data_IF_560352305584
#
_entry.id   IF_560352305584
#
_cell.length_a   1.000
_cell.length_b   1.000
_cell.length_c   1.000
_cell.angle_alpha   90.00
_cell.angle_beta   90.00
_cell.angle_gamma   90.00
#
_symmetry.space_group_name_H-M   'P 1'
#
loop_
_entity.id
_entity.type
_entity.pdbx_description
1 polymer ?
#
# COMPACT_ATOMS: atom_id res chain seq x y z
N UNK A 1 0.27 13.79 3.70
CA UNK A 1 0.82 12.63 2.91
C UNK A 1 2.15 13.15 2.72
N UNK A 2 2.45 11.58 3.60
CA UNK A 2 4.30 11.58 3.59
C UNK A 2 4.33 12.18 1.64
N UNK A 3 4.96 12.81 1.32
CA UNK A 3 5.25 13.25 0.15
C UNK A 3 6.33 12.07 -0.43
N UNK A 4 5.89 12.39 -1.80
CA UNK A 4 6.30 10.88 -2.76
C UNK A 4 7.47 11.66 -3.73
N UNK A 5 8.38 11.36 -3.66
CA UNK A 5 9.68 11.94 -4.66
C UNK A 5 10.00 10.85 -6.07
N UNK A 6 9.69 11.05 -7.08
CA UNK A 6 10.08 10.58 -8.59
C UNK A 6 11.86 10.78 -8.68
N UNK A 7 12.80 10.35 -8.62
CA UNK A 7 14.09 10.44 -8.63
C UNK A 7 14.45 9.50 -9.79
N UNK A 8 15.17 10.16 -11.00
CA UNK A 8 15.39 9.56 -11.96
C UNK A 8 17.07 10.21 -12.70
N UNK A 9 17.70 9.19 -12.56
CA UNK A 9 19.15 9.17 -12.97
C UNK A 9 19.07 8.65 -14.19
N UNK A 10 19.69 9.50 -15.07
CA UNK A 10 20.16 9.21 -16.80
C UNK A 10 21.79 8.58 -16.60
N UNK A 11 22.44 8.24 -17.13
CA UNK A 11 24.08 7.37 -17.19
C UNK A 11 24.29 7.10 -18.81
N UNK A 12 25.80 7.75 -18.96
CA UNK A 12 25.73 7.40 -19.99
C UNK A 12 26.87 5.66 -20.18
N UNK A 13 26.47 4.27 -19.44
CA UNK A 13 26.53 3.59 -19.78
C UNK A 13 25.55 2.63 -19.48
N UNK A 14 25.76 1.08 -20.31
CA UNK A 14 24.60 0.34 -19.85
C UNK A 14 23.61 -0.30 -18.98
N UNK A 15 24.98 0.31 -18.38
CA UNK A 15 24.73 -1.31 -16.89
C UNK A 15 24.82 0.17 -15.27
N UNK A 16 24.83 1.60 -16.20
CA UNK A 16 24.66 2.41 -14.57
C UNK A 16 23.61 2.64 -14.14
N UNK A 17 22.54 2.31 -14.64
CA UNK A 17 21.19 2.06 -14.16
C UNK A 17 21.00 0.84 -13.25
N UNK A 18 22.16 -0.06 -13.45
CA UNK A 18 21.60 -1.28 -12.69
C UNK A 18 22.77 -1.33 -11.62
N UNK A 19 23.62 -0.82 -11.38
CA UNK A 19 24.40 -0.40 -10.28
C UNK A 19 23.92 0.15 -9.77
N UNK A 20 23.23 1.20 -10.03
CA UNK A 20 22.20 2.49 -9.32
C UNK A 20 21.03 1.84 -8.62
N UNK A 21 20.51 1.13 -9.52
CA UNK A 21 19.40 -0.06 -8.46
C UNK A 21 19.67 -1.05 -7.19
N UNK A 22 20.96 -1.14 -7.48
CA UNK A 22 21.53 -2.21 -6.57
C UNK A 22 21.90 -1.27 -4.89
N UNK A 23 22.56 0.50 -5.51
CA UNK A 23 22.96 1.19 -4.61
C UNK A 23 21.17 1.33 -3.62
N UNK A 24 20.25 1.71 -4.50
CA UNK A 24 19.12 1.63 -4.23
C UNK A 24 18.37 0.92 -3.13
N UNK A 25 18.62 -0.37 -3.37
CA UNK A 25 18.35 -1.73 -2.86
C UNK A 25 18.84 -2.18 -1.87
N UNK A 26 20.43 -1.42 -1.88
CA UNK A 26 21.38 -1.71 -0.78
C UNK A 26 20.92 -1.04 0.55
N UNK A 27 20.41 0.76 0.25
CA UNK A 27 20.00 1.68 0.92
C UNK A 27 18.52 1.22 1.50
N UNK A 28 18.08 0.57 0.88
CA UNK A 28 16.21 -0.10 1.49
C UNK A 28 16.50 -0.88 2.13
N UNK A 29 17.53 -2.30 1.85
CA UNK A 29 17.77 -3.33 3.36
C UNK A 29 18.35 -2.53 4.28
N UNK A 30 19.19 -1.63 4.54
CA UNK A 30 19.24 -0.83 5.30
C UNK A 30 19.05 0.14 6.00
N UNK A 31 17.43 -0.29 5.74
CA UNK A 31 17.16 0.97 6.39
C UNK A 31 16.74 2.39 6.16
N UNK A 32 17.88 2.76 5.25
CA UNK A 32 18.34 4.70 5.13
C UNK A 32 17.51 4.98 4.10
N UNK A 33 16.49 4.33 3.63
CA UNK A 33 15.15 4.73 2.28
C UNK A 33 14.01 3.71 2.59
N UNK A 34 13.51 4.13 1.70
CA UNK A 34 12.12 3.19 1.29
C UNK A 34 11.91 3.20 0.00
N UNK A 35 12.22 2.55 -0.55
CA UNK A 35 12.19 2.08 -2.31
C UNK A 35 10.80 1.83 -2.58
N UNK A 36 9.93 2.45 -3.02
CA UNK A 36 8.53 2.51 -3.36
C UNK A 36 8.13 1.33 -4.94
N UNK A 37 8.83 2.31 -5.66
CA UNK A 37 8.73 1.68 -6.95
C UNK A 37 10.31 1.52 -7.18
N UNK A 38 10.35 1.10 -8.87
CA UNK A 38 11.49 1.28 -9.33
C UNK A 38 11.16 1.23 -10.75
N UNK A 39 11.64 1.44 -11.98
CA UNK A 39 11.75 1.33 -13.44
C UNK A 39 13.34 1.35 -14.28
N UNK A 40 13.71 0.24 -14.45
CA UNK A 40 14.92 0.21 -15.37
C UNK A 40 15.14 0.05 -16.95
N UNK A 41 15.36 1.37 -17.17
CA UNK A 41 15.35 1.15 -18.65
C UNK A 41 16.77 1.33 -19.46
N UNK A 42 17.38 0.68 -20.68
CA UNK A 42 18.62 0.47 -21.45
C UNK A 42 17.91 0.87 -22.87
N UNK A 43 18.74 1.35 -23.12
CA UNK A 43 19.21 1.58 -24.63
C UNK A 43 20.40 1.27 -25.57
N UNK A 44 20.40 0.36 -26.36
CA UNK A 44 20.93 -0.49 -26.82
C UNK A 44 22.05 0.51 -27.79
N UNK A 45 23.12 0.12 -28.57
CA UNK A 45 23.67 0.62 -29.44
C UNK A 45 22.82 1.31 -30.86
N UNK A 46 22.03 -0.23 -31.04
CA UNK A 46 21.31 0.05 -32.16
C UNK A 46 20.00 1.04 -31.98
N UNK A 47 19.72 1.43 -30.99
CA UNK A 47 18.40 2.06 -30.35
C UNK A 47 17.32 1.48 -29.61
N UNK A 48 17.51 0.15 -29.91
CA UNK A 48 16.14 -0.53 -29.19
C UNK A 48 16.33 -0.42 -27.43
N UNK A 49 15.26 -0.03 -27.08
CA UNK A 49 14.83 0.55 -25.67
C UNK A 49 14.28 -1.04 -25.17
N UNK A 50 14.69 -1.55 -23.55
CA UNK A 50 14.08 -2.18 -22.81
C UNK A 50 14.12 -1.95 -21.53
N UNK A 51 12.56 -1.84 -20.96
CA UNK A 51 12.21 -1.94 -19.84
C UNK A 51 12.10 -2.57 -18.73
N UNK A 52 12.06 -2.83 -17.49
CA UNK A 52 11.86 -3.66 -16.46
C UNK A 52 11.50 -2.36 -15.29
N UNK A 53 10.09 -2.97 -14.46
CA UNK A 53 9.33 -2.38 -13.62
C UNK A 53 9.97 -3.21 -12.45
N UNK A 54 9.28 -2.92 -11.00
CA UNK A 54 9.85 -4.05 -9.65
C UNK A 54 8.81 -5.02 -9.65
N UNK A 55 7.88 -4.87 -10.46
CA UNK A 55 6.22 -5.84 -10.51
C UNK A 55 6.81 -7.35 -11.84
N UNK A 56 7.77 -6.81 -12.66
CA UNK A 56 8.28 -7.95 -13.07
C UNK A 56 9.36 -8.93 -12.56
N UNK A 57 10.23 -8.25 -11.99
CA UNK A 57 11.19 -8.69 -10.80
C UNK A 57 10.31 -9.69 -9.93
N UNK A 58 8.85 -9.39 -9.23
CA UNK A 58 8.49 -9.69 -8.60
C UNK A 58 7.74 -11.05 -9.40
N UNK A 59 7.25 -11.04 -10.84
CA UNK A 59 6.55 -11.83 -11.33
C UNK A 59 7.30 -13.12 -11.97
N UNK A 60 8.87 -12.62 -12.10
CA UNK A 60 9.42 -13.42 -12.50
C UNK A 60 10.32 -14.66 -11.20
N UNK A 61 10.27 -14.10 -10.13
CA UNK A 61 10.81 -14.63 -9.19
C UNK A 61 9.62 -15.48 -8.44
N UNK A 62 8.57 -15.31 -8.83
CA UNK A 62 7.17 -15.86 -8.47
C UNK A 62 7.14 -16.96 -9.07
N UNK A 63 7.31 -16.82 -10.79
CA UNK A 63 7.29 -17.98 -11.66
C UNK A 63 8.67 -18.92 -11.32
N UNK A 64 9.91 -18.09 -11.32
CA UNK A 64 11.27 -19.31 -11.11
C UNK A 64 10.68 -20.31 -9.90
N UNK A 65 9.45 -19.62 -8.87
CA UNK A 65 9.45 -20.34 -8.06
C UNK A 65 8.96 -21.73 -8.22
N UNK A 66 7.94 -21.34 -9.06
CA UNK A 66 6.89 -22.56 -9.47
C UNK A 66 7.25 -24.02 -10.32
N UNK A 67 8.29 -23.45 -11.49
CA UNK A 67 8.65 -23.86 -12.36
C UNK A 67 9.84 -23.97 -11.98
N UNK A 68 10.65 -25.33 -11.57
CA UNK A 68 12.02 -25.58 -11.96
C UNK A 68 12.37 -25.62 -13.36
N UNK A 69 13.87 -24.75 -13.41
CA UNK A 69 14.46 -24.63 -14.60
C UNK A 69 13.96 -24.00 -15.90
N UNK A 70 13.92 -22.64 -15.92
CA UNK A 70 13.47 -21.76 -17.30
C UNK A 70 13.02 -21.07 -17.50
N UNK A 71 13.41 -19.97 -16.74
CA UNK A 71 13.10 -18.19 -16.87
C UNK A 71 13.67 -18.06 -18.33
N UNK A 72 12.95 -17.96 -19.13
CA UNK A 72 13.30 -16.54 -20.27
C UNK A 72 12.94 -15.28 -19.70
N UNK A 73 13.92 -14.06 -20.07
CA UNK A 73 13.89 -13.25 -19.76
C UNK A 73 12.94 -12.25 -20.70
N UNK A 74 11.28 -12.27 -20.52
CA UNK A 74 10.68 -11.39 -20.59
C UNK A 74 10.91 -9.79 -20.28
N UNK A 75 11.82 -9.38 -21.48
CA UNK A 75 11.98 -8.09 -21.56
C UNK A 75 11.13 -7.50 -22.62
N UNK A 76 10.21 -6.41 -22.50
CA UNK A 76 9.43 -6.04 -23.41
C UNK A 76 10.40 -4.73 -24.37
N UNK A 77 10.94 -5.60 -25.58
CA UNK A 77 10.95 -4.87 -26.49
C UNK A 77 10.25 -3.94 -26.99
N UNK A 78 10.94 -2.59 -26.86
CA UNK A 78 9.98 -1.41 -27.65
C UNK A 78 10.83 -1.40 -29.04
N UNK A 79 9.96 -1.61 -29.80
CA UNK A 79 10.54 -1.47 -31.27
C UNK A 79 11.47 0.29 -32.05
N UNK A 80 11.66 -0.04 -32.69
CA UNK A 80 13.44 1.51 -32.92
C UNK A 80 12.96 2.24 -32.90
N UNK A 81 13.31 3.44 -33.41
CA UNK A 81 13.49 4.99 -33.33
C UNK A 81 11.94 5.76 -33.52
N UNK A 82 11.89 4.94 -34.70
CA UNK A 82 9.96 5.65 -35.12
C UNK A 82 9.00 4.86 -34.28
N UNK A 83 9.21 3.48 -33.82
CA UNK A 83 8.15 2.84 -33.15
C UNK A 83 8.11 2.86 -31.30
N UNK A 84 8.87 3.58 -30.74
CA UNK A 84 9.35 4.30 -29.50
C UNK A 84 8.27 5.17 -29.30
N UNK A 85 8.01 6.33 -30.23
CA UNK A 85 6.85 7.36 -30.10
C UNK A 85 5.74 6.96 -30.35
N UNK A 86 5.85 6.08 -31.26
CA UNK A 86 4.47 5.61 -31.99
C UNK A 86 3.82 4.36 -30.91
N UNK A 87 4.86 3.76 -30.36
CA UNK A 87 4.83 1.91 -29.70
C UNK A 87 4.14 2.15 -28.13
N UNK A 88 4.47 3.04 -27.48
CA UNK A 88 4.27 3.90 -26.07
C UNK A 88 3.41 4.57 -26.46
N UNK A 89 2.72 4.98 -27.22
CA UNK A 89 1.22 5.60 -27.45
C UNK A 89 0.36 4.70 -27.71
N UNK A 90 0.34 3.36 -28.19
CA UNK A 90 -0.46 2.36 -29.07
C UNK A 90 -0.39 1.05 -28.57
N UNK A 91 0.19 0.69 -27.49
CA UNK A 91 -0.75 -0.35 -26.56
C UNK A 91 0.58 -1.97 -26.80
N UNK A 92 1.38 -1.59 -27.33
CA UNK A 92 2.59 -2.76 -27.87
C UNK A 92 3.63 -2.91 -26.66
N UNK A 93 3.04 -2.59 -25.02
CA UNK A 93 3.73 -3.27 -24.27
C UNK A 93 3.17 -4.70 -23.73
N UNK A 94 3.37 -6.05 -24.56
CA UNK A 94 2.54 -7.04 -23.89
C UNK A 94 4.11 -7.10 -23.33
N UNK A 95 4.12 -7.03 -21.80
CA UNK A 95 4.47 -7.50 -20.45
C UNK A 95 2.72 -8.16 -19.48
N UNK A 96 2.99 -8.54 -18.86
CA UNK A 96 2.10 -9.29 -17.98
C UNK A 96 2.34 -8.16 -16.85
N UNK A 97 2.75 -7.41 -16.48
CA UNK A 97 2.88 -5.81 -15.40
C UNK A 97 2.69 -4.63 -16.21
N UNK A 98 1.61 -4.06 -15.90
CA UNK A 98 1.08 -2.26 -16.02
C UNK A 98 2.50 -1.62 -15.94
N UNK A 99 3.22 -1.19 -16.84
CA UNK A 99 4.75 -0.02 -16.90
C UNK A 99 4.12 0.87 -16.60
N UNK A 100 3.48 1.10 -15.28
CA UNK A 100 3.29 2.92 -15.23
C UNK A 100 4.12 3.91 -14.63
N UNK A 101 5.28 3.49 -14.43
CA UNK A 101 6.49 4.32 -14.23
C UNK A 101 6.98 4.53 -15.20
N UNK A 102 7.62 4.05 -16.43
CA UNK A 102 7.77 3.97 -17.82
C UNK A 102 6.95 5.27 -18.54
N UNK A 103 5.07 4.77 -18.23
CA UNK A 103 4.54 5.40 -18.95
C UNK A 103 4.22 6.98 -18.48
N UNK A 104 4.53 6.83 -16.96
CA UNK A 104 4.62 8.12 -16.61
C UNK A 104 5.99 9.10 -17.12
N UNK A 105 7.16 8.75 -17.16
CA UNK A 105 7.93 9.16 -17.15
C UNK A 105 7.88 10.03 -18.76
N UNK A 106 7.27 8.74 -20.05
CA UNK A 106 7.29 9.35 -21.14
C UNK A 106 6.16 10.63 -21.51
N UNK A 107 5.39 10.78 -20.52
CA UNK A 107 4.59 11.68 -20.28
C UNK A 107 5.14 13.34 -20.02
N UNK A 108 6.32 12.70 -19.28
CA UNK A 108 6.46 13.60 -18.16
C UNK A 108 7.60 14.46 -18.77
N UNK A 109 7.60 15.64 -19.17
CA UNK A 109 8.32 17.07 -20.00
C UNK A 109 9.79 17.25 -19.24
N UNK A 110 9.02 17.40 -17.50
CA UNK A 110 10.45 16.94 -16.36
C UNK A 110 11.90 16.76 -16.74
N UNK A 111 11.56 15.67 -17.01
CA UNK A 111 12.78 14.74 -17.15
C UNK A 111 13.45 14.75 -18.46
N UNK A 112 13.19 15.84 -19.59
CA UNK A 112 14.19 16.06 -20.80
C UNK A 112 13.34 15.49 -22.03
N UNK A 113 12.09 14.65 -22.26
CA UNK A 113 11.85 14.11 -23.23
C UNK A 113 12.52 12.75 -23.82
N UNK A 114 11.80 12.12 -22.39
CA UNK A 114 11.99 10.27 -22.64
C UNK A 114 11.55 9.88 -23.38
N UNK A 115 11.92 8.97 -24.65
CA UNK A 115 13.27 8.25 -24.45
C UNK A 115 14.01 9.44 -25.16
N UNK A 116 13.68 9.95 -26.17
CA UNK A 116 14.31 10.50 -26.89
C UNK A 116 15.89 11.26 -26.62
N UNK A 117 15.75 11.81 -24.85
CA UNK A 117 16.75 12.35 -24.28
C UNK A 117 17.81 11.06 -23.94
N UNK A 118 17.48 9.56 -23.98
CA UNK A 118 18.46 8.64 -24.15
C UNK A 118 19.49 8.73 -24.51
N UNK A 119 20.65 8.67 -24.51
CA UNK A 119 21.77 8.28 -25.75
C UNK A 119 21.76 7.01 -26.20
N UNK A 120 22.92 6.26 -27.11
CA UNK A 120 23.19 4.74 -27.41
C UNK A 120 23.51 4.39 -26.21
N UNK A 121 23.61 3.51 -26.44
CA UNK A 121 24.53 2.51 -25.02
C UNK A 121 24.28 3.02 -23.35
N UNK A 122 22.86 3.42 -23.07
CA UNK A 122 22.88 4.37 -22.04
C UNK A 122 21.60 3.73 -21.64
N UNK A 123 21.56 3.82 -20.29
CA UNK A 123 20.83 3.82 -19.04
C UNK A 123 19.78 4.72 -18.27
N UNK A 124 18.71 4.66 -18.08
CA UNK A 124 18.42 5.16 -17.08
C UNK A 124 17.36 3.93 -15.87
N UNK A 125 17.55 5.20 -14.35
CA UNK A 125 16.70 4.70 -13.19
C UNK A 125 15.53 5.66 -12.73
N UNK A 126 14.98 4.95 -12.66
CA UNK A 126 13.50 6.05 -12.55
C UNK A 126 13.30 5.17 -10.92
N UNK A 127 13.03 6.10 -9.57
CA UNK A 127 12.46 5.35 -8.34
C UNK A 127 11.35 6.52 -7.91
N UNK A 128 11.03 5.43 -7.19
CA UNK A 128 9.73 6.63 -5.99
C UNK A 128 10.23 6.19 -4.94
N UNK A 129 10.58 7.42 -4.11
CA UNK A 129 10.84 7.01 -2.67
C UNK A 129 9.95 8.61 -1.85
N UNK A 130 9.94 8.24 -0.55
CA UNK A 130 9.41 9.08 0.49
C UNK A 130 10.64 10.59 0.53
N UNK A 131 9.96 11.59 0.10
CA UNK A 131 10.50 12.67 0.01
C UNK A 131 11.85 12.95 1.01
N UNK A 132 11.37 12.56 2.09
CA UNK A 132 12.53 12.58 3.51
C UNK A 132 13.64 11.75 3.10
N UNK A 133 13.75 11.71 2.37
CA UNK A 133 14.90 9.78 1.65
C UNK A 133 15.55 10.54 0.75
N UNK A 134 14.75 11.36 -0.71
CA UNK A 134 15.12 11.76 -1.66
C UNK A 134 16.63 12.73 -2.15
N UNK A 135 16.26 13.71 -0.98
CA UNK A 135 17.58 13.94 -0.95
C UNK A 135 18.96 12.75 -0.74
N UNK A 136 18.92 12.24 0.25
CA UNK A 136 19.88 10.97 0.48
C UNK A 136 20.06 9.94 -0.79
N UNK A 137 19.50 9.73 -1.26
CA UNK A 137 19.34 8.79 -2.27
C UNK A 137 19.88 9.92 -3.78
N UNK A 138 19.42 10.42 -3.94
CA UNK A 138 20.20 11.78 -4.71
C UNK A 138 21.29 12.11 -4.65
N UNK A 139 21.94 12.40 -3.26
CA UNK A 139 23.32 12.39 -3.01
C UNK A 139 24.36 11.08 -3.60
N UNK A 140 24.25 10.05 -3.27
CA UNK A 140 24.44 8.66 -3.89
C UNK A 140 24.34 7.90 -5.42
N UNK A 141 23.42 8.73 -5.73
CA UNK A 141 23.14 8.45 -7.20
C UNK A 141 23.79 9.19 -7.85
N UNK A 142 24.26 10.69 -8.04
CA UNK A 142 24.44 11.67 -8.36
C UNK A 142 26.44 11.48 -8.39
N UNK A 143 26.56 10.22 -7.77
CA UNK A 143 27.85 10.07 -8.15
C UNK A 143 28.27 8.99 -9.32
N UNK A 144 26.95 8.33 -10.07
CA UNK A 144 27.03 7.50 -11.23
C UNK A 144 26.57 7.96 -11.99
N UNK A 145 25.72 9.45 -12.39
CA UNK A 145 25.43 10.23 -13.57
C UNK A 145 24.39 11.36 -13.00
N UNK A 146 23.66 11.83 -13.94
CA UNK A 146 22.97 12.57 -14.29
C UNK A 146 21.50 12.15 -12.83
N UNK A 147 21.02 13.55 -11.93
CA UNK A 147 19.63 13.21 -11.12
C UNK A 147 18.80 14.07 -12.11
N UNK A 148 17.71 14.05 -11.89
CA UNK A 148 16.37 14.95 -11.44
C UNK A 148 15.80 14.04 -10.57
N UNK A 149 15.25 15.31 -9.68
CA UNK A 149 14.00 14.94 -9.00
C UNK A 149 12.98 16.18 -8.80
N UNK A 150 11.22 15.03 -8.60
CA UNK A 150 10.55 16.05 -8.36
C UNK A 150 9.43 15.44 -7.91
N UNK A 151 8.89 15.89 -6.87
CA UNK A 151 7.58 15.63 -5.97
C UNK A 151 6.47 15.14 -6.99
N UNK A 152 5.86 13.68 -6.48
CA UNK A 152 4.56 13.34 -7.05
C UNK A 152 3.62 14.48 -7.34
N UNK A 153 2.78 14.59 -7.95
CA UNK A 153 1.37 15.22 -7.93
C UNK A 153 0.47 14.02 -6.82
N UNK A 154 -0.38 14.60 -6.31
CA UNK A 154 -1.26 13.73 -5.40
C UNK A 154 -2.08 12.81 -5.88
N UNK A 155 -2.62 12.40 -7.71
CA UNK A 155 -3.15 11.78 -8.10
C UNK A 155 -2.14 10.21 -8.21
N UNK A 156 -0.79 10.80 -8.74
CA UNK A 156 0.47 9.80 -8.85
C UNK A 156 0.89 9.08 -7.45
N UNK A 157 0.89 10.10 -6.29
CA UNK A 157 1.04 9.35 -5.26
C UNK A 157 0.23 7.90 -4.79
N UNK A 158 -0.93 8.81 -4.82
CA UNK A 158 -2.18 7.42 -4.61
C UNK A 158 -1.95 5.84 -5.11
N UNK A 159 -1.79 6.43 -6.56
CA UNK A 159 -1.58 5.09 -7.45
C UNK A 159 -0.50 4.41 -7.19
N UNK A 160 0.71 5.02 -7.22
CA UNK A 160 2.33 4.31 -6.12
C UNK A 160 1.76 4.25 -5.11
N UNK A 161 1.18 4.69 -3.99
CA UNK A 161 0.72 3.48 -2.74
C UNK A 161 -0.08 2.33 -2.78
N UNK A 162 -0.84 2.46 -3.62
CA UNK A 162 -2.26 1.50 -3.69
C UNK A 162 -0.92 0.13 -4.48
N UNK A 163 -0.39 0.13 -5.37
CA UNK A 163 0.38 -0.77 -6.11
C UNK A 163 1.93 -0.75 -4.64
N UNK A 164 2.14 -0.23 -3.50
CA UNK A 164 3.13 -0.39 -3.03
C UNK A 164 2.40 -1.68 -1.91
N UNK A 165 1.20 -1.12 -1.60
CA UNK A 165 0.68 -1.95 -1.12
C UNK A 165 -0.27 -3.11 -1.26
N UNK A 166 -0.01 -3.58 -2.58
CA UNK A 166 -0.70 -4.90 -3.42
C UNK A 166 0.62 -5.21 -3.23
N UNK A 167 1.63 -4.87 -3.68
CA UNK A 167 2.86 -5.39 -3.65
C UNK A 167 3.47 -6.17 -2.70
N UNK A 168 3.17 -5.43 -1.09
CA UNK A 168 3.78 -6.04 0.12
C UNK A 168 2.33 -6.96 0.40
N UNK A 169 1.30 -6.81 0.04
CA UNK A 169 0.31 -7.61 0.74
C UNK A 169 0.47 -9.12 0.06
N UNK A 170 0.92 -9.15 -1.58
CA UNK A 170 1.37 -10.63 -2.40
C UNK A 170 2.74 -10.89 -1.64
N UNK A 171 3.66 -10.04 -1.12
CA UNK A 171 4.92 -10.35 -0.44
C UNK A 171 4.39 -11.14 0.79
N UNK A 172 3.66 -10.31 1.10
CA UNK A 172 2.92 -11.27 2.19
C UNK A 172 2.53 -12.38 2.85
N UNK A 173 2.02 -12.60 1.82
CA UNK A 173 0.74 -14.18 0.94
C UNK A 173 1.92 -15.36 0.80
N UNK A 174 2.98 -14.63 -0.12
CA UNK A 174 4.18 -15.71 -0.66
C UNK A 174 4.69 -16.40 0.43
N UNK A 175 5.03 -15.55 1.50
CA UNK A 175 5.95 -15.80 2.59
C UNK A 175 4.66 -16.65 3.51
N UNK A 176 4.03 -16.25 4.03
CA UNK A 176 2.58 -17.10 4.61
C UNK A 176 2.62 -18.61 3.48
N UNK A 177 2.47 -18.80 2.37
CA UNK A 177 2.48 -20.04 1.50
C UNK A 177 3.67 -20.46 1.68
N UNK A 178 4.85 -20.16 1.76
CA UNK A 178 6.37 -20.54 2.27
C UNK A 178 6.15 -21.56 3.06
N UNK A 179 6.10 -21.01 4.25
CA UNK A 179 5.84 -21.18 5.68
C UNK A 179 5.10 -22.36 5.57
N UNK A 180 4.00 -21.90 4.97
CA UNK A 180 2.84 -23.80 4.89
C UNK A 180 3.50 -24.71 4.18
N UNK A 181 4.05 -24.97 3.04
CA UNK A 181 5.04 -25.77 2.49
C UNK A 181 5.86 -25.93 3.00
N UNK A 182 7.10 -25.23 3.97
CA UNK A 182 7.96 -25.67 4.91
C UNK A 182 6.94 -26.68 5.86
N UNK A 183 6.10 -26.17 6.61
CA UNK A 183 5.82 -26.82 7.78
C UNK A 183 5.27 -28.45 7.65
N UNK A 184 4.30 -28.46 5.96
CA UNK A 184 3.97 -29.33 5.50
C UNK A 184 5.23 -30.60 5.40
N UNK A 185 6.59 -30.21 4.97
CA UNK A 185 7.29 -30.78 4.76
C UNK A 185 7.90 -31.30 5.79
N UNK A 186 8.24 -30.61 7.18
CA UNK A 186 8.72 -30.64 8.10
C UNK A 186 8.15 -32.11 8.95
N UNK A 187 6.62 -32.26 8.41
CA UNK A 187 5.75 -33.09 9.24
C UNK A 187 6.58 -34.55 8.53
N UNK A 188 6.55 -34.84 7.03
CA UNK A 188 7.23 -35.86 6.67
C UNK A 188 8.58 -36.44 6.85
N UNK A 189 8.66 -35.44 7.68
CA UNK A 189 10.92 -35.54 7.53
C UNK A 189 11.32 -35.57 9.37
N UNK A 190 12.06 -36.51 9.84
CA UNK A 190 12.72 -36.71 11.17
C UNK A 190 13.83 -36.47 10.98
N UNK A 191 14.62 -36.22 12.50
CA UNK A 191 15.86 -35.60 12.44
C UNK A 191 16.58 -34.39 12.01
N UNK A 192 17.76 -34.36 11.96
CA UNK A 192 18.14 -33.09 11.69
C UNK A 192 17.63 -32.50 10.80
N UNK A 193 17.08 -33.10 9.47
CA UNK A 193 16.44 -32.26 8.59
C UNK A 193 15.14 -31.14 8.72
N UNK A 194 14.22 -32.20 9.58
CA UNK A 194 13.43 -32.16 10.27
C UNK A 194 13.80 -30.62 11.26
N UNK A 195 15.10 -30.39 11.92
CA UNK A 195 15.26 -29.23 12.84
C UNK A 195 15.87 -28.11 11.66
N UNK A 196 16.31 -28.86 10.72
CA UNK A 196 16.78 -27.81 9.89
C UNK A 196 15.31 -26.56 9.14
N UNK A 197 14.30 -27.41 8.78
CA UNK A 197 13.32 -26.75 8.49
C UNK A 197 12.78 -26.15 9.19
N UNK A 198 12.45 -26.67 10.73
CA UNK A 198 11.97 -25.51 11.97
C UNK A 198 12.28 -24.56 12.53
N UNK A 199 14.04 -24.53 11.60
CA UNK A 199 14.85 -22.90 12.25
C UNK A 199 14.03 -21.97 10.96
N UNK A 200 14.63 -22.51 9.73
CA UNK A 200 14.10 -21.85 8.11
C UNK A 200 12.40 -21.22 8.26
N UNK A 201 11.56 -22.07 8.91
CA UNK A 201 10.34 -21.74 9.17
C UNK A 201 10.24 -20.05 10.44
N UNK A 202 11.14 -20.44 11.78
CA UNK A 202 11.20 -19.43 12.79
C UNK A 202 11.64 -18.39 12.09
N UNK A 203 12.68 -18.28 11.26
CA UNK A 203 12.96 -17.25 10.25
C UNK A 203 11.97 -16.03 9.24
N UNK A 204 11.45 -17.67 8.67
CA UNK A 204 10.58 -16.81 7.77
C UNK A 204 9.02 -16.31 8.55
N UNK A 205 9.44 -16.78 9.69
CA UNK A 205 8.26 -16.09 10.46
C UNK A 205 8.48 -14.38 11.00
N UNK A 206 9.84 -14.49 11.32
CA UNK A 206 10.40 -12.91 11.71
C UNK A 206 9.87 -12.47 10.71
N UNK A 207 10.82 -13.16 9.25
CA UNK A 207 10.46 -12.32 8.12
C UNK A 207 8.97 -11.44 7.42
N UNK A 208 8.23 -12.42 8.00
CA UNK A 208 6.74 -12.00 7.54
C UNK A 208 6.22 -11.13 8.76
N UNK A 209 6.61 -11.28 9.95
CA UNK A 209 6.18 -9.95 11.05
C UNK A 209 7.21 -8.68 10.94
N UNK A 210 8.10 -8.59 10.50
CA UNK A 210 8.48 -7.28 10.36
C UNK A 210 8.11 -6.51 8.62
N UNK A 211 8.07 -7.61 7.83
CA UNK A 211 6.90 -6.58 6.80
C UNK A 211 5.32 -5.93 6.98
N UNK A 212 5.21 -7.11 8.18
CA UNK A 212 3.80 -6.58 8.10
C UNK A 212 3.63 -5.88 9.00
N UNK A 213 4.50 -5.39 10.57
CA UNK A 213 4.80 -4.47 10.68
C UNK A 213 5.11 -3.18 10.30
N UNK A 214 6.44 -3.42 9.00
CA UNK A 214 6.43 -2.11 8.28
C UNK A 214 5.34 -1.30 7.23
N UNK A 215 4.66 -2.75 6.67
CA UNK A 215 3.59 -1.77 6.37
C UNK A 215 2.66 -1.17 6.58
N UNK A 216 2.05 -1.47 7.87
CA UNK A 216 1.52 -1.19 9.27
C UNK A 216 1.66 0.69 9.72
N UNK A 217 2.95 0.15 9.95
CA UNK A 217 3.43 1.87 9.92
C UNK A 217 3.35 2.77 8.61
N UNK A 218 3.89 2.39 7.82
CA UNK A 218 3.44 3.21 6.94
C UNK A 218 2.10 3.19 6.04
N UNK A 219 1.21 2.54 6.69
CA UNK A 219 -0.70 2.67 6.79
C UNK A 219 -0.93 3.64 7.35
N UNK A 220 -0.29 3.73 8.82
CA UNK A 220 -0.15 4.76 9.55
C UNK A 220 0.35 6.21 9.39
N UNK A 221 1.37 6.32 8.51
CA UNK A 221 2.33 7.03 8.27
C UNK A 221 1.28 8.40 7.26
N UNK A 222 0.65 7.27 6.34
CA UNK A 222 -0.11 7.76 5.08
C UNK A 222 -1.34 8.50 5.93
N UNK A 223 -2.16 7.38 6.77
CA UNK A 223 -3.25 8.22 7.42
C UNK A 223 -3.37 9.76 8.06
N UNK A 224 -1.77 9.84 8.93
CA UNK A 224 -1.58 10.85 9.54
C UNK A 224 -1.10 11.78 8.75
N UNK A 225 -0.45 11.51 7.60
CA UNK A 225 -0.58 12.78 6.76
C UNK A 225 -1.73 13.34 5.75
N UNK A 226 -2.90 12.67 5.36
CA UNK A 226 -4.28 12.78 5.13
C UNK A 226 -4.83 13.28 5.98
N UNK A 227 -4.62 13.19 7.42
CA UNK A 227 -5.31 13.97 8.45
C UNK A 227 -4.92 15.44 8.52
N UNK A 228 -3.66 15.69 8.26
CA UNK A 228 -2.91 16.82 8.04
C UNK A 228 -3.61 17.34 6.87
N UNK A 229 -3.71 16.74 5.92
CA UNK A 229 -3.95 17.81 4.45
C UNK A 229 -5.77 17.61 4.59
N UNK A 230 -6.69 17.27 5.14
CA UNK A 230 -7.80 17.73 5.50
C UNK A 230 -7.93 18.76 6.47
N UNK A 231 -7.35 18.70 7.47
CA UNK A 231 -7.12 19.95 8.23
C UNK A 231 -7.09 21.40 7.73
N UNK A 232 -5.64 21.27 6.78
CA UNK A 232 -5.47 22.42 6.19
C UNK A 232 -6.39 23.44 5.01
N UNK A 233 -7.04 21.76 4.20
CA UNK A 233 -7.96 21.94 3.44
C UNK A 233 -9.12 22.85 3.58
N UNK A 234 -9.57 22.30 5.37
CA UNK A 234 -11.00 22.85 5.79
C UNK A 234 -10.27 24.17 6.60
N UNK A 235 -9.04 24.58 6.78
CA UNK A 235 -8.82 26.03 7.17
C UNK A 235 -9.05 26.53 5.44
N UNK A 236 -8.26 26.12 4.19
CA UNK A 236 -8.54 27.03 3.44
C UNK A 236 -10.00 27.32 2.43
N UNK A 237 -10.79 25.82 3.15
CA UNK A 237 -12.54 26.20 3.26
C UNK A 237 -12.98 27.51 3.44
N UNK A 238 -12.60 27.44 4.91
CA UNK A 238 -12.85 28.73 5.65
C UNK A 238 -12.44 30.50 5.00
N UNK A 239 -11.33 30.42 4.39
CA UNK A 239 -10.93 31.41 4.08
C UNK A 239 -10.98 31.79 2.41
N UNK A 240 -12.14 30.38 1.92
CA UNK A 240 -12.19 30.96 0.33
C UNK A 240 -13.36 31.50 0.11
N UNK A 241 -13.32 32.37 -1.46
CA UNK A 241 -14.14 33.15 -1.86
C UNK A 241 -15.40 31.71 -2.27
N UNK A 242 -16.81 32.54 -2.16
CA UNK A 242 -17.83 31.48 -3.30
C UNK A 242 -17.63 30.69 -4.44
N UNK A 243 -16.34 31.27 -5.34
CA UNK A 243 -16.05 30.29 -6.65
C UNK A 243 -14.82 28.59 -6.01
N UNK A 244 -14.27 29.48 -5.33
CA UNK A 244 -13.00 28.02 -4.92
C UNK A 244 -13.43 27.12 -3.64
N UNK A 245 -15.07 27.59 -3.36
CA UNK A 245 -15.36 26.34 -1.90
C UNK A 245 -15.74 25.63 -2.81
N UNK A 246 -16.53 24.93 -4.08
CA UNK A 246 -16.44 24.13 -4.31
C UNK A 246 -15.66 23.01 -4.81
N UNK A 247 -14.68 23.58 -4.99
CA UNK A 247 -13.46 22.49 -5.26
C UNK A 247 -12.39 22.36 -4.35
N UNK A 248 -12.29 23.17 -3.70
CA UNK A 248 -12.21 23.05 -2.01
C UNK A 248 -12.83 21.57 -1.14
N UNK A 249 -13.82 21.63 -1.26
CA UNK A 249 -15.04 20.83 -0.31
C UNK A 249 -14.99 19.43 -1.41
N UNK A 250 -14.94 19.59 -2.93
CA UNK A 250 -14.76 18.15 -3.43
C UNK A 250 -13.37 17.45 -3.10
N UNK A 251 -12.53 18.48 -2.97
CA UNK A 251 -11.22 17.77 -2.36
C UNK A 251 -10.87 17.33 -1.29
N UNK A 252 -11.94 17.67 -0.17
CA UNK A 252 -11.89 17.24 1.13
C UNK A 252 -12.48 15.85 1.34
N UNK A 253 -13.80 15.56 0.54
CA UNK A 253 -14.48 14.71 -0.19
C UNK A 253 -13.47 13.16 -0.65
N UNK A 254 -12.53 13.90 -1.38
CA UNK A 254 -11.84 12.75 -2.31
C UNK A 254 -10.96 12.49 -0.74
N UNK A 255 -9.83 12.75 0.23
CA UNK A 255 -9.03 12.83 1.15
C UNK A 255 -9.93 11.95 2.46
N UNK A 256 -11.04 12.50 2.62
CA UNK A 256 -12.01 11.28 3.59
C UNK A 256 -12.31 9.97 2.68
N UNK A 257 -12.46 9.78 1.39
CA UNK A 257 -12.10 8.98 0.75
C UNK A 257 -11.39 7.50 0.66
N UNK A 258 -9.96 8.55 0.46
CA UNK A 258 -8.83 7.80 0.68
C UNK A 258 -8.36 7.21 2.12
N UNK A 259 -8.01 8.23 3.64
CA UNK A 259 -8.88 7.82 4.68
C UNK A 259 -9.17 6.62 5.11
N UNK A 260 -10.53 6.27 4.65
CA UNK A 260 -11.39 5.54 4.72
C UNK A 260 -10.71 4.17 4.21
N UNK A 261 -10.07 4.48 2.83
CA UNK A 261 -9.73 3.14 2.47
C UNK A 261 -8.41 2.80 2.87
N UNK A 262 -7.97 3.77 3.18
CA UNK A 262 -6.62 2.90 4.17
C UNK A 262 -6.72 2.43 5.49
N UNK A 263 -7.62 2.91 5.85
CA UNK A 263 -8.41 2.39 7.21
C UNK A 263 -8.84 1.29 7.43
N UNK A 264 -9.13 0.78 5.93
CA UNK A 264 -10.03 -0.70 5.46
C UNK A 264 -9.11 -1.40 5.60
N UNK A 265 -7.76 -1.35 4.89
CA UNK A 265 -7.05 -1.60 4.69
C UNK A 265 -5.80 -2.00 5.72
N UNK A 266 -5.84 -1.19 6.52
CA UNK A 266 -4.61 -1.23 8.18
C UNK A 266 -5.62 -2.33 8.68
N UNK A 267 -7.02 -2.28 8.89
CA UNK A 267 -7.66 -3.04 9.67
C UNK A 267 -8.01 -4.55 8.97
N UNK A 268 -7.87 -4.74 8.15
CA UNK A 268 -7.60 -5.85 7.34
C UNK A 268 -6.61 -6.55 7.41
N UNK A 269 -5.41 -5.73 7.71
CA UNK A 269 -3.65 -6.11 7.81
C UNK A 269 -4.08 -6.90 9.35
N UNK A 270 -4.59 -6.02 10.31
CA UNK A 270 -5.05 -6.64 11.60
C UNK A 270 -5.54 -7.48 12.00
N UNK A 271 -6.47 -7.99 11.06
CA UNK A 271 -7.50 -9.06 11.29
C UNK A 271 -6.57 -10.12 10.74
N UNK A 272 -5.90 -10.39 9.54
CA UNK A 272 -5.37 -10.95 9.45
C UNK A 272 -4.10 -11.80 10.14
N UNK A 273 -3.60 -11.20 10.63
CA UNK A 273 -2.63 -11.48 11.79
C UNK A 273 -3.02 -11.95 13.00
N UNK A 274 -4.38 -11.74 13.41
CA UNK A 274 -5.60 -12.21 14.46
C UNK A 274 -5.72 -13.62 14.15
N UNK A 275 -6.27 -13.88 13.04
CA UNK A 275 -6.47 -14.98 12.55
C UNK A 275 -5.30 -16.19 12.29
N UNK A 276 -4.47 -15.67 12.15
CA UNK A 276 -2.56 -16.06 11.92
C UNK A 276 -2.09 -16.59 13.19
N UNK A 277 -2.45 -15.82 14.18
CA UNK A 277 -1.69 -15.86 15.40
C UNK A 277 -2.64 -16.54 16.52
N UNK A 278 -4.30 -17.17 15.79
CA UNK A 278 -5.20 -18.01 16.63
C UNK A 278 -5.03 -19.44 15.96
N UNK A 279 -4.47 -19.12 14.87
CA UNK A 279 -4.27 -20.87 14.15
C UNK A 279 -2.81 -20.86 14.37
N UNK A 280 -2.09 -20.32 14.96
CA UNK A 280 -0.82 -21.04 16.08
C UNK A 280 -1.21 -21.34 17.17
N UNK A 281 -1.58 -20.38 17.76
CA UNK A 281 -2.43 -20.80 19.39
C UNK A 281 -3.08 -22.17 19.28
N UNK A 282 -3.83 -22.57 18.45
CA UNK A 282 -4.67 -23.91 18.40
C UNK A 282 -3.69 -25.16 18.31
N UNK A 283 -2.56 -25.02 17.15
CA UNK A 283 -1.42 -25.83 17.06
C UNK A 283 -0.84 -25.95 17.82
N UNK A 284 -0.52 -25.42 18.77
CA UNK A 284 1.06 -25.08 19.84
C UNK A 284 -0.02 -25.70 20.96
N UNK A 285 -1.78 -25.41 21.11
CA UNK A 285 -2.42 -26.21 22.43
C UNK A 285 -2.77 -27.44 21.97
N UNK A 286 -2.48 -28.06 20.38
CA UNK A 286 -2.78 -29.63 20.48
C UNK A 286 -1.57 -30.16 20.74
N UNK A 287 -0.10 -29.61 20.83
CA UNK A 287 0.99 -30.09 20.74
C UNK A 287 1.43 -29.93 22.34
N UNK A 288 1.03 -29.09 22.81
CA UNK A 288 1.23 -29.16 24.21
C UNK A 288 0.13 -30.24 24.96
N UNK A 289 -0.84 -30.41 24.67
CA UNK A 289 -1.84 -31.67 24.98
C UNK A 289 -0.70 -32.79 25.02
N UNK A 290 0.18 -33.48 24.28
CA UNK A 290 0.57 -34.26 23.55
C UNK A 290 2.28 -34.46 24.21
N UNK A 291 2.87 -33.08 24.94
CA UNK A 291 4.12 -33.01 25.46
C UNK A 291 4.10 -32.59 26.95
N UNK A 292 5.61 -33.12 27.53
CA UNK A 292 5.81 -33.27 28.56
C UNK A 292 6.96 -32.66 29.31
N UNK A 293 6.81 -32.22 30.55
CA UNK A 293 8.12 -31.68 30.81
C UNK A 293 8.68 -30.46 30.46
N UNK A 294 9.93 -30.25 30.37
CA UNK A 294 10.73 -28.90 29.65
C UNK A 294 10.02 -28.58 28.15
N UNK A 295 9.10 -28.86 27.39
CA UNK A 295 9.05 -29.01 25.77
C UNK A 295 7.41 -28.59 26.60
N UNK A 296 6.61 -28.99 27.29
CA UNK A 296 5.31 -28.48 27.54
C UNK A 296 5.51 -27.05 27.99
N UNK A 297 6.19 -26.99 29.12
CA UNK A 297 6.83 -25.60 29.78
C UNK A 297 6.91 -24.32 28.64
N UNK A 298 7.64 -24.55 27.61
CA UNK A 298 8.23 -23.97 26.86
C UNK A 298 6.89 -23.74 25.60
N UNK A 299 5.93 -24.92 25.39
CA UNK A 299 5.12 -24.45 24.61
C UNK A 299 4.18 -23.74 24.86
N UNK A 300 3.63 -23.71 26.20
CA UNK A 300 3.24 -22.82 27.07
C UNK A 300 3.62 -20.86 27.38
N UNK A 301 4.76 -21.46 27.59
CA UNK A 301 5.71 -19.69 27.06
C UNK A 301 5.13 -19.30 26.26
N UNK A 302 5.44 -19.96 25.16
CA UNK A 302 4.74 -19.80 23.67
C UNK A 302 3.45 -18.85 23.61
N UNK A 303 2.70 -19.78 24.15
CA UNK A 303 1.02 -19.43 24.17
C UNK A 303 0.93 -18.23 24.62
N UNK A 304 1.56 -18.12 25.78
CA UNK A 304 1.26 -17.05 26.94
C UNK A 304 1.55 -15.61 25.99
N UNK A 305 2.68 -15.78 24.88
CA UNK A 305 3.65 -14.48 24.23
C UNK A 305 2.42 -14.21 23.22
N UNK A 306 2.07 -15.24 22.44
CA UNK A 306 0.97 -15.17 21.57
C UNK A 306 -0.60 -14.39 22.02
N UNK A 307 -1.05 -15.03 23.27
CA UNK A 307 -2.10 -14.22 23.92
C UNK A 307 -2.11 -13.10 23.73
N UNK A 308 -0.79 -12.30 24.70
CA UNK A 308 -0.45 -10.89 24.86
C UNK A 308 -0.50 -10.32 23.24
N UNK A 309 0.11 -10.98 22.27
CA UNK A 309 -0.28 -10.41 20.93
C UNK A 309 -1.87 -10.06 20.34
N UNK A 310 -2.25 -11.23 20.60
CA UNK A 310 -3.67 -10.85 20.08
C UNK A 310 -4.58 -10.03 20.94
N UNK A 311 -3.99 -10.12 22.54
CA UNK A 311 -4.77 -8.88 23.18
C UNK A 311 -4.73 -7.53 22.70
N UNK A 312 -3.10 -7.09 21.98
CA UNK A 312 -2.52 -6.11 21.61
C UNK A 312 -3.52 -5.76 20.45
N UNK A 313 -3.27 -6.87 19.08
CA UNK A 313 -3.47 -6.97 17.80
C UNK A 313 -5.24 -5.98 18.07
N UNK A 314 -6.26 -6.78 19.12
CA UNK A 314 -7.56 -6.33 19.38
C UNK A 314 -7.66 -5.36 19.64
N UNK A 315 -6.98 -4.54 20.57
CA UNK A 315 -6.67 -3.33 21.12
C UNK A 315 -6.56 -2.07 19.91
N UNK A 316 -5.74 -2.22 19.24
CA UNK A 316 -5.44 -2.29 17.82
C UNK A 316 -6.28 -1.06 16.99
N UNK A 317 -6.78 -2.69 16.84
CA UNK A 317 -8.28 -3.01 15.98
C UNK A 317 -9.76 -1.72 16.47
N UNK A 318 -9.39 -2.05 18.08
CA UNK A 318 -10.68 -1.01 18.12
C UNK A 318 -10.32 0.05 18.50
N UNK A 319 -9.04 0.82 18.30
CA UNK A 319 -8.73 2.16 18.65
C UNK A 319 -9.18 2.84 16.84
N UNK A 320 -8.57 1.57 16.05
CA UNK A 320 -8.46 2.08 14.40
C UNK A 320 -10.45 2.21 14.17
N UNK A 321 -11.43 1.35 14.73
CA UNK A 321 -12.62 1.67 14.64
C UNK A 321 -13.25 2.93 15.43
N UNK A 322 -12.32 3.56 16.93
CA UNK A 322 -13.07 4.66 17.41
C UNK A 322 -12.53 5.56 16.81
N UNK A 323 -11.73 5.98 16.32
CA UNK A 323 -10.98 6.99 15.48
C UNK A 323 -11.67 6.99 13.80
N UNK A 324 -12.12 6.08 13.22
CA UNK A 324 -13.07 6.35 11.92
C UNK A 324 -14.43 6.83 12.91
N UNK A 325 -15.12 6.39 13.60
CA UNK A 325 -16.44 6.76 14.13
C UNK A 325 -16.23 8.14 14.28
N UNK A 326 -14.70 8.90 14.71
CA UNK A 326 -15.04 10.19 14.90
C UNK A 326 -14.43 10.99 13.54
N UNK A 327 -14.03 10.55 12.69
CA UNK A 327 -13.97 10.61 11.11
C UNK A 327 -15.17 10.59 10.46
N UNK A 328 -15.81 9.60 10.56
CA UNK A 328 -17.29 9.95 10.56
C UNK A 328 -18.25 11.04 10.93
N UNK A 329 -18.12 11.48 12.08
CA UNK A 329 -19.15 12.23 12.60
C UNK A 329 -18.31 13.43 11.97
N UNK A 330 -17.37 13.73 11.94
CA UNK A 330 -16.43 15.35 11.72
C UNK A 330 -17.13 15.59 10.16
N UNK A 331 -17.10 14.49 9.01
CA UNK A 331 -17.66 14.66 7.80
C UNK A 331 -18.88 15.17 8.17
N UNK A 332 -19.40 13.88 8.80
CA UNK A 332 -21.40 14.16 8.63
C UNK A 332 -21.48 15.58 9.40
N UNK A 333 -20.70 16.11 10.06
CA UNK A 333 -21.26 17.80 10.87
C UNK A 333 -21.28 19.01 9.60
N UNK A 334 -19.65 18.47 8.59
CA UNK A 334 -19.52 19.22 7.44
C UNK A 334 -20.67 18.86 5.98
N UNK A 335 -21.40 17.97 6.01
CA UNK A 335 -22.43 17.45 5.30
C UNK A 335 -24.16 18.52 5.58
N UNK A 336 -23.63 18.62 7.15
CA UNK A 336 -25.01 19.28 7.96
C UNK A 336 -24.26 21.09 7.58
N UNK A 337 -23.65 21.73 7.40
CA UNK A 337 -22.73 22.52 7.04
C UNK A 337 -23.07 22.99 5.58
N UNK A 338 -22.69 22.33 4.56
CA UNK A 338 -22.70 22.30 3.68
C UNK A 338 -24.16 22.09 2.95
N UNK A 339 -25.48 20.92 3.59
CA UNK A 339 -27.03 21.33 3.23
C UNK A 339 -27.72 22.12 3.95
N UNK A 340 -26.99 23.24 4.89
CA UNK A 340 -27.88 24.19 5.71
C UNK A 340 -27.83 25.25 4.12
N UNK A 341 -26.22 25.17 3.43
CA UNK A 341 -25.81 26.18 2.67
C UNK A 341 -26.95 25.81 1.23
N UNK A 342 -27.25 24.73 1.29
CA UNK A 342 -28.10 24.26 -0.37
C UNK A 342 -29.39 25.46 -0.63
N UNK A 343 -29.78 25.42 -2.04
CA UNK A 343 -31.32 25.72 -2.47
C UNK A 343 -32.54 24.75 -1.51
N UNK A 344 -32.86 25.08 -1.61
CA UNK A 344 -34.16 24.53 -0.89
C UNK A 344 -35.13 22.87 -1.14
N UNK A 345 -34.81 22.99 -2.84
CA UNK A 345 -34.90 21.68 -3.76
C UNK A 345 -34.03 20.76 -3.29
N UNK A 346 -32.85 20.93 -2.83
CA UNK A 346 -32.22 20.16 -2.54
C UNK A 346 -31.42 19.79 -1.36
N UNK A 347 -32.06 20.67 -0.85
CA UNK A 347 -32.40 20.14 0.45
C UNK A 347 -33.11 19.46 1.26
N UNK A 348 -33.84 19.09 0.69
CA UNK A 348 -35.07 18.59 0.97
C UNK A 348 -34.73 16.53 0.84
N UNK A 349 -33.77 16.45 -0.23
CA UNK A 349 -33.30 15.36 -0.53
C UNK A 349 -32.06 14.68 0.24
N UNK A 350 -30.96 15.97 0.31
CA UNK A 350 -30.30 15.98 0.96
C UNK A 350 -30.50 15.15 2.85
N UNK A 351 -31.98 15.96 3.40
CA UNK A 351 -32.16 15.91 4.68
C UNK A 351 -32.29 14.38 4.97
N UNK A 352 -33.38 13.63 3.94
CA UNK A 352 -33.23 12.24 3.46
C UNK A 352 -32.34 11.39 3.91
N UNK A 353 -31.08 11.89 2.83
CA UNK A 353 -29.50 10.83 3.09
C UNK A 353 -28.98 11.32 4.37
N UNK A 354 -29.09 12.36 5.12
CA UNK A 354 -28.25 12.80 6.30
C UNK A 354 -28.88 12.28 7.02
N UNK A 355 -30.15 11.76 7.29
CA UNK A 355 -30.78 11.34 8.38
C UNK A 355 -30.44 9.40 8.38
N UNK A 356 -30.79 8.54 6.74
CA UNK A 356 -30.02 7.54 6.77
C UNK A 356 -28.58 7.15 7.27
N UNK A 357 -27.82 8.38 7.10
CA UNK A 357 -26.34 8.22 7.21
C UNK A 357 -26.22 8.49 8.95
N UNK A 358 -26.87 9.64 9.76
CA UNK A 358 -27.51 9.45 11.17
C UNK A 358 -27.89 7.99 11.78
N UNK A 359 -28.82 7.75 11.32
CA UNK A 359 -29.55 6.06 11.71
C UNK A 359 -28.35 5.27 11.45
N UNK A 360 -27.74 5.38 10.94
CA UNK A 360 -26.47 3.73 10.25
C UNK A 360 -25.47 4.07 11.73
N UNK A 361 -24.73 5.32 11.71
CA UNK A 361 -23.97 6.11 12.70
C UNK A 361 -24.58 5.65 13.93
N UNK A 362 -25.69 5.84 14.01
CA UNK A 362 -25.92 5.94 15.90
C UNK A 362 -26.81 4.37 15.55
N UNK A 363 -26.49 3.56 15.18
CA UNK A 363 -26.96 2.03 15.25
C UNK A 363 -25.01 1.13 15.57
N UNK A 364 -23.85 2.11 14.75
CA UNK A 364 -23.10 1.34 14.74
C UNK A 364 -22.33 1.14 16.36
N UNK A 365 -22.57 2.95 16.70
CA UNK A 365 -22.25 3.27 18.06
C UNK A 365 -22.76 2.31 18.90
N UNK A 366 -24.10 2.20 18.93
CA UNK A 366 -24.50 1.14 19.73
C UNK A 366 -24.02 -0.05 20.12
N UNK A 367 -23.51 -0.43 18.47
CA UNK A 367 -23.20 -2.29 18.38
C UNK A 367 -21.70 -1.78 19.02
N UNK A 368 -20.96 -0.88 19.10
CA UNK A 368 -19.42 -0.70 19.29
C UNK A 368 -19.74 -0.77 21.11
N UNK A 369 -20.63 -0.10 21.46
CA UNK A 369 -20.99 0.21 22.84
C UNK A 369 -21.43 -1.26 23.96
N UNK A 370 -21.91 -1.68 23.09
CA UNK A 370 -23.19 -3.34 24.04
C UNK A 370 -22.02 -4.52 23.35
N UNK A 371 -21.16 -4.47 22.81
CA UNK A 371 -20.24 -5.83 22.68
C UNK A 371 -19.28 -6.31 23.53
N UNK A 372 -19.04 -7.86 23.76
CA UNK A 372 -17.92 -8.55 24.38
C UNK A 372 -17.14 -7.97 23.72
N UNK A 373 -16.00 -7.78 23.98
CA UNK A 373 -14.63 -8.01 23.54
C UNK A 373 -13.98 -9.09 22.99
N UNK A 374 -14.18 -10.07 23.05
CA UNK A 374 -13.84 -11.05 22.38
C UNK A 374 -14.84 -11.99 21.30
N UNK A 375 -15.52 -11.24 21.47
CA UNK A 375 -16.28 -12.05 20.07
C UNK A 375 -16.20 -11.49 18.59
N UNK A 376 -15.99 -12.45 17.75
CA UNK A 376 -15.56 -12.08 16.55
C UNK A 376 -16.34 -11.86 15.48
N UNK A 377 -17.67 -12.61 15.47
CA UNK A 377 -18.64 -12.20 14.75
C UNK A 377 -19.45 -10.79 15.15
N UNK A 378 -19.06 -10.24 16.02
CA UNK A 378 -18.85 -8.82 16.77
C UNK A 378 -18.26 -8.29 16.11
N UNK A 379 -16.98 -8.47 15.24
CA UNK A 379 -15.88 -7.39 14.62
C UNK A 379 -16.72 -7.07 13.43
N UNK A 380 -16.90 -8.56 12.79
CA UNK A 380 -17.65 -8.81 11.69
C UNK A 380 -18.64 -7.20 10.75
N UNK A 381 -19.52 -7.63 12.15
CA UNK A 381 -20.94 -6.64 11.95
C UNK A 381 -20.62 -5.73 12.45
N UNK A 382 -19.37 -5.36 13.18
CA UNK A 382 -19.39 -3.84 13.31
C UNK A 382 -18.88 -3.34 12.05
N UNK A 383 -17.84 -3.88 11.25
CA UNK A 383 -17.10 -3.68 10.26
C UNK A 383 -18.10 -3.07 8.98
N UNK A 384 -18.93 -4.60 8.90
CA UNK A 384 -20.55 -4.32 8.06
C UNK A 384 -21.21 -2.68 8.33
N UNK A 385 -21.09 -2.70 9.43
CA UNK A 385 -22.19 -1.45 9.44
C UNK A 385 -21.11 -0.05 9.46
N UNK A 386 -20.15 -0.39 9.70
CA UNK A 386 -19.14 1.00 9.18
C UNK A 386 -19.30 1.15 7.85
N UNK A 387 -19.01 0.20 6.44
CA UNK A 387 -18.85 0.03 5.33
C UNK A 387 -20.33 0.65 4.71
N UNK A 388 -21.48 -0.16 5.67
CA UNK A 388 -22.56 0.78 4.96
C UNK A 388 -22.74 2.10 5.26
N UNK A 389 -22.69 2.62 6.92
CA UNK A 389 -22.47 3.89 7.61
C UNK A 389 -21.59 4.85 6.22
N UNK A 390 -20.87 4.86 5.89
CA UNK A 390 -19.91 5.28 5.06
C UNK A 390 -20.37 5.04 3.42
N UNK A 391 -20.56 4.39 2.85
CA UNK A 391 -21.80 4.21 1.60
C UNK A 391 -22.94 5.43 2.13
N UNK A 392 -23.62 4.78 2.77
CA UNK A 392 -24.91 6.29 3.02
C UNK A 392 -24.23 7.67 3.06
N UNK A 393 -23.07 7.52 3.83
CA UNK A 393 -22.63 9.09 3.69
C UNK A 393 -22.05 9.91 2.47
N UNK A 394 -21.36 8.91 1.83
CA UNK A 394 -20.67 9.10 0.71
C UNK A 394 -21.89 9.59 -0.58
N UNK A 395 -22.65 8.39 -0.48
CA UNK A 395 -23.82 8.91 -1.74
C UNK A 395 -24.52 10.37 -1.46
N UNK A 396 -24.65 10.96 -0.15
CA UNK A 396 -25.39 12.21 0.79
C UNK A 396 -24.29 13.32 0.30
N UNK A 397 -23.04 12.74 0.26
CA UNK A 397 -21.84 13.92 -0.05
C UNK A 397 -22.26 13.88 -2.00
N UNK A 398 -22.06 13.16 -3.03
CA UNK A 398 -22.30 12.43 -4.32
C UNK A 398 -23.09 13.42 -4.88
N UNK A 399 -24.24 13.38 -4.11
CA UNK A 399 -25.89 14.07 -4.00
C UNK A 399 -25.48 15.63 -4.24
N UNK A 400 -24.86 15.84 -2.84
CA UNK A 400 -25.08 17.04 -2.52
C UNK A 400 -23.92 17.74 -3.85
N UNK A 401 -23.00 17.44 -4.22
CA UNK A 401 -22.37 17.59 -5.24
C UNK A 401 -22.55 17.67 -6.49
N UNK A 402 -23.34 17.12 -6.79
CA UNK A 402 -23.98 16.75 -8.05
C UNK A 402 -25.11 17.87 -8.57
N UNK A 403 -25.93 18.15 -7.18
CA UNK A 403 -26.90 18.81 -7.74
C UNK A 403 -26.43 21.09 -7.31
N UNK A 404 -25.26 21.11 -7.62
CA UNK A 404 -24.20 22.48 -7.26
C UNK A 404 -23.87 22.62 -8.80
N UNK A 405 -24.30 22.23 -9.56
CA UNK A 405 -23.83 22.20 -11.35
C UNK A 405 -25.34 22.67 -11.78
#
# INVERSE_FOLDING_TARGET
MGDLSLLVLTTNSKDGAVQALDVAKRLDRDGWIELMDYALIKKDEKGHITAREMDDEIAEKAAAATVGVGGGVLGAVVGGPVGAAAGVAAGALVGAGSMRLVERLVRDSSFGGFPESLGADSSMLAVVVEERYAERLDEELQKLGRTACRELKQAEREAEFDAYLQRSKNKIRSVQDDIRARLAKAQAVTGAEKIKIEADVAAKRAELEARREKLEDHIKSMNSGLKSDIREMAFRLELAGLTTRAGIAAGIDHLHRQLNHFNDELENLIEDQIDTLKTEASDLKAKAAKATGETKAAIENHLLAIELRLRNQRSMLQDSFAERLLQMKQWFEDLHVRSALAKAEVRDNLQASIKAAQHSLAELRARVRTRNREDERAWKDIREGFNKAWRDLENAFDQANRERV
#
